data_IF_785290839340
#
_entry.id   IF_785290839340
#
_cell.length_a   1.000
_cell.length_b   1.000
_cell.length_c   1.000
_cell.angle_alpha   90.00
_cell.angle_beta   90.00
_cell.angle_gamma   90.00
#
_symmetry.space_group_name_H-M   'P 1'
#
loop_
_entity.id
_entity.type
_entity.pdbx_description
1 polymer ?
#
# COMPACT_ATOMS: atom_id res chain seq x y z
N UNK A 1 3.60 -3.47 -1.81
CA UNK A 1 2.45 -1.88 -1.11
C UNK A 1 1.78 -1.45 -2.95
N UNK A 2 0.32 -0.82 -2.58
CA UNK A 2 -0.02 -0.37 -3.78
C UNK A 2 -0.49 1.57 -3.43
N UNK A 3 -0.62 2.00 -4.24
CA UNK A 3 -0.28 3.88 -4.08
C UNK A 3 -0.96 3.99 -5.42
N UNK A 4 -1.14 5.07 -5.17
CA UNK A 4 -2.39 6.35 -6.61
C UNK A 4 -3.47 6.37 -6.16
N UNK A 5 -4.59 6.91 -7.12
CA UNK A 5 -5.50 7.42 -6.32
C UNK A 5 -7.05 6.58 -6.01
N UNK A 6 -7.20 6.77 -5.60
CA UNK A 6 -8.82 6.28 -5.79
C UNK A 6 -10.14 6.14 -6.82
N UNK A 7 -10.06 4.81 -6.97
CA UNK A 7 -10.92 4.87 -8.15
C UNK A 7 -10.32 4.07 -9.55
N UNK A 8 -8.77 3.91 -9.01
CA UNK A 8 -8.27 3.77 -10.37
C UNK A 8 -8.11 2.19 -10.20
N UNK A 9 -8.48 1.30 -9.67
CA UNK A 9 -9.02 -0.07 -9.82
C UNK A 9 -8.16 -0.86 -8.72
N UNK A 10 -6.81 -0.45 -8.10
CA UNK A 10 -5.90 -0.93 -7.22
C UNK A 10 -6.30 -2.04 -6.30
N UNK A 11 -7.40 -2.03 -5.48
CA UNK A 11 -7.76 -3.32 -5.09
C UNK A 11 -8.76 -4.18 -6.30
N UNK A 12 -9.31 -4.18 -6.93
CA UNK A 12 -9.48 -5.15 -8.10
C UNK A 12 -8.22 -6.17 -8.87
N UNK A 13 -7.37 -5.01 -8.66
CA UNK A 13 -5.93 -5.37 -9.46
C UNK A 13 -5.44 -6.81 -8.31
N UNK A 14 -5.70 -6.20 -7.07
CA UNK A 14 -4.76 -6.94 -6.17
C UNK A 14 -6.15 -8.41 -5.81
N UNK A 15 -7.33 -8.41 -5.91
CA UNK A 15 -7.81 -9.42 -5.92
C UNK A 15 -7.74 -9.99 -7.31
N UNK A 16 -7.60 -9.67 -8.20
CA UNK A 16 -7.40 -10.11 -9.63
C UNK A 16 -6.17 -11.64 -9.44
N UNK A 17 -4.99 -10.66 -9.09
CA UNK A 17 -4.05 -11.24 -8.83
C UNK A 17 -3.51 -12.25 -8.27
N UNK A 18 -4.30 -12.29 -6.62
CA UNK A 18 -4.37 -13.59 -5.65
C UNK A 18 -5.46 -13.97 -5.55
N UNK A 19 -6.54 -13.81 -6.10
CA UNK A 19 -7.62 -14.39 -5.98
C UNK A 19 -8.31 -14.35 -4.73
N UNK A 20 -7.90 -13.48 -3.85
CA UNK A 20 -8.07 -13.42 -2.34
C UNK A 20 -9.42 -12.22 -2.03
N UNK A 21 -10.08 -12.38 -1.28
CA UNK A 21 -11.33 -11.60 -1.33
C UNK A 21 -10.87 -10.62 -0.17
N UNK A 22 -9.90 -9.81 -0.04
CA UNK A 22 -9.28 -9.11 0.93
C UNK A 22 -10.29 -7.85 1.63
N UNK A 23 -10.92 -7.45 0.42
CA UNK A 23 -11.39 -5.95 0.61
C UNK A 23 -13.73 -6.19 1.02
N UNK A 24 -14.35 -7.26 1.83
CA UNK A 24 -15.22 -8.03 1.88
C UNK A 24 -16.14 -6.85 2.56
N UNK A 25 -15.14 -5.99 3.61
CA UNK A 25 -15.51 -5.23 4.95
C UNK A 25 -15.48 -3.54 4.40
N UNK A 26 -15.26 -3.86 3.17
CA UNK A 26 -14.37 -2.41 2.47
C UNK A 26 -15.31 -1.41 2.36
N UNK A 27 -15.60 -0.25 3.38
CA UNK A 27 -16.40 0.68 3.19
C UNK A 27 -15.99 2.13 1.88
N UNK A 28 -16.83 2.17 1.24
CA UNK A 28 -16.37 3.22 0.38
C UNK A 28 -17.18 4.68 0.81
N UNK A 29 -16.13 5.27 1.29
CA UNK A 29 -16.34 6.67 1.76
C UNK A 29 -17.62 7.23 0.66
N UNK A 30 -18.56 8.18 0.94
CA UNK A 30 -18.82 9.48 0.22
C UNK A 30 -18.11 10.61 0.22
N UNK A 31 -18.81 11.37 -1.36
CA UNK A 31 -17.40 12.55 -1.67
C UNK A 31 -17.02 13.68 -0.67
N UNK A 32 -17.89 13.86 0.63
CA UNK A 32 -18.17 14.77 1.55
C UNK A 32 -16.94 14.30 2.51
N UNK A 33 -16.59 13.00 2.91
CA UNK A 33 -16.17 12.09 3.65
C UNK A 33 -14.51 12.04 3.16
N UNK A 34 -14.68 11.88 1.81
CA UNK A 34 -12.66 12.22 1.15
C UNK A 34 -12.48 13.53 1.53
N UNK A 35 -13.07 14.45 1.35
CA UNK A 35 -12.46 15.68 1.37
C UNK A 35 -11.40 16.25 2.45
N UNK A 36 -11.64 15.12 3.62
CA UNK A 36 -10.98 15.47 5.01
C UNK A 36 -9.90 14.07 5.22
N UNK A 37 -10.22 12.95 4.24
CA UNK A 37 -9.11 11.87 4.27
C UNK A 37 -7.60 11.76 4.22
N UNK A 38 -7.04 11.65 5.39
CA UNK A 38 -6.22 11.91 5.03
C UNK A 38 -4.78 9.81 5.00
N UNK A 39 -4.45 10.26 3.96
CA UNK A 39 -3.30 8.73 3.65
C UNK A 39 -3.25 8.35 4.76
N UNK A 40 -3.81 6.82 4.92
CA UNK A 40 -3.54 6.43 6.44
C UNK A 40 -3.25 4.75 5.50
N UNK A 41 -2.20 4.14 6.72
CA UNK A 41 -1.51 3.00 5.87
C UNK A 41 -1.83 1.69 6.54
N UNK A 42 -3.05 1.01 5.37
CA UNK A 42 -3.86 -0.68 5.98
C UNK A 42 -2.77 -1.59 5.73
N UNK A 43 -2.58 -2.77 6.18
CA UNK A 43 -1.96 -4.28 6.05
C UNK A 43 -2.82 -5.21 6.08
N UNK A 44 -2.90 -5.97 5.20
CA UNK A 44 -3.50 -6.87 5.10
C UNK A 44 -2.60 -8.15 4.67
N UNK A 45 -2.27 -9.09 5.78
CA UNK A 45 -1.54 -10.33 5.19
C UNK A 45 -2.09 -11.53 5.31
N UNK A 46 -2.44 -12.26 3.88
CA UNK A 46 -2.47 -13.78 3.90
C UNK A 46 -1.99 -14.42 3.55
N UNK A 47 -2.38 -15.47 3.57
CA UNK A 47 -1.31 -17.01 3.18
C UNK A 47 -1.89 -17.48 1.94
N UNK A 48 -1.18 -17.62 0.18
CA UNK A 48 -1.69 -17.96 -0.60
C UNK A 48 -0.74 -18.98 -1.10
N UNK A 49 -1.28 -19.86 -2.04
CA UNK A 49 -0.50 -21.03 -2.62
C UNK A 49 -0.47 -21.00 -3.85
N UNK A 50 0.28 -20.86 -4.87
CA UNK A 50 0.73 -20.42 -6.16
C UNK A 50 1.12 -21.72 -6.50
N UNK A 51 0.83 -22.67 -7.47
CA UNK A 51 1.27 -24.24 -8.10
C UNK A 51 2.34 -24.37 -7.24
N UNK A 52 1.69 -24.51 -5.74
CA UNK A 52 2.13 -25.32 -4.64
C UNK A 52 3.05 -24.93 -4.19
N UNK A 53 3.55 -23.69 -3.82
CA UNK A 53 4.41 -22.72 -3.48
C UNK A 53 3.33 -22.03 -2.44
N UNK A 54 3.60 -22.24 -1.28
CA UNK A 54 3.07 -21.39 -0.26
C UNK A 54 3.96 -20.21 0.33
N UNK A 55 2.95 -19.14 0.03
CA UNK A 55 3.68 -17.72 0.50
C UNK A 55 2.68 -17.09 1.41
N UNK A 56 3.57 -16.43 2.27
CA UNK A 56 2.72 -15.21 3.24
C UNK A 56 2.93 -13.98 2.37
N UNK A 57 1.82 -13.40 1.84
CA UNK A 57 1.50 -11.83 0.85
C UNK A 57 1.32 -10.93 1.80
N UNK A 58 1.69 -10.35 2.31
CA UNK A 58 1.24 -8.69 2.70
C UNK A 58 1.17 -7.61 2.01
N UNK A 59 -0.46 -6.94 1.69
CA UNK A 59 -0.60 -6.34 1.18
C UNK A 59 -0.05 -4.61 2.12
N UNK A 60 -0.07 -3.67 1.49
CA UNK A 60 0.10 -2.53 2.08
C UNK A 60 -0.68 -1.37 1.30
N UNK A 61 -1.52 -1.30 1.74
CA UNK A 61 -2.60 -0.12 1.42
C UNK A 61 -2.57 1.24 1.50
N UNK A 62 -2.91 2.49 0.56
CA UNK A 62 -2.29 3.41 1.01
C UNK A 62 -3.87 4.24 0.75
N UNK A 63 -4.99 4.35 1.62
CA UNK A 63 -6.27 5.22 0.86
C UNK A 63 -6.06 6.32 1.42
N UNK A 64 -6.70 7.02 0.72
CA UNK A 64 -6.68 8.62 1.11
C UNK A 64 -5.75 9.54 -0.13
N UNK A 65 -4.63 8.61 -0.62
CA UNK A 65 -3.73 9.15 -1.56
C UNK A 65 -4.22 9.87 -2.68
N UNK A 66 -4.12 11.01 -2.95
CA UNK A 66 -4.23 12.00 -3.65
C UNK A 66 -5.62 11.99 -3.58
N UNK A 67 -6.43 12.19 -2.73
CA UNK A 67 -7.68 12.02 -2.26
C UNK A 67 -8.10 13.28 -1.79
N UNK A 68 -6.95 14.40 -1.30
CA UNK A 68 -7.54 15.70 -0.58
C UNK A 68 -7.54 17.13 -2.16
N UNK A 69 -8.31 17.59 -1.17
CA UNK A 69 -7.88 19.13 -2.23
C UNK A 69 -6.73 20.54 -2.19
N UNK A 70 -5.47 19.66 -0.80
CA UNK A 70 -4.64 19.72 -0.62
C UNK A 70 -3.63 18.73 -0.66
N UNK A 71 -2.81 18.07 -1.80
CA UNK A 71 -2.17 16.92 -1.58
C UNK A 71 -0.78 16.98 -0.96
N UNK A 72 -0.48 18.16 -0.55
CA UNK A 72 0.92 18.99 -0.59
C UNK A 72 1.39 17.45 0.76
N UNK A 73 2.87 17.03 0.55
CA UNK A 73 3.42 15.70 1.63
C UNK A 73 2.39 14.64 1.89
N UNK A 74 0.80 14.28 0.75
CA UNK A 74 0.90 13.28 0.80
C UNK A 74 1.12 11.58 0.75
N UNK A 75 2.79 11.75 0.12
CA UNK A 75 3.45 10.83 -0.04
C UNK A 75 4.16 10.63 1.62
N UNK A 76 3.86 11.62 2.65
CA UNK A 76 5.01 10.98 3.80
C UNK A 76 4.53 10.03 4.63
N UNK A 77 3.54 9.70 4.76
CA UNK A 77 3.23 8.43 5.73
C UNK A 77 3.54 7.33 4.75
N UNK A 78 3.69 7.57 3.53
CA UNK A 78 4.06 5.91 2.78
C UNK A 78 5.69 5.82 3.14
N UNK A 79 6.24 6.84 3.13
CA UNK A 79 8.00 7.12 3.15
C UNK A 79 8.11 6.65 4.33
N UNK A 80 7.31 7.22 5.69
CA UNK A 80 7.15 6.99 7.06
C UNK A 80 7.54 5.91 7.35
N UNK A 81 6.39 4.93 6.53
CA UNK A 81 6.02 3.55 7.32
C UNK A 81 6.97 2.55 6.51
N UNK A 82 7.63 2.46 5.10
CA UNK A 82 8.78 2.09 4.25
C UNK A 82 10.21 2.52 5.35
N UNK A 83 10.45 3.42 5.84
CA UNK A 83 11.50 3.48 6.58
C UNK A 83 11.54 3.22 7.67
N UNK A 84 10.23 2.94 8.42
CA UNK A 84 10.42 2.19 9.79
C UNK A 84 10.25 0.57 9.15
N UNK A 85 9.94 0.32 8.41
CA UNK A 85 9.98 -1.20 7.90
C UNK A 85 11.43 -1.20 7.91
N UNK A 86 12.31 -0.57 7.47
CA UNK A 86 13.37 -0.82 7.08
C UNK A 86 14.57 -0.55 8.76
N UNK A 87 14.67 0.34 9.02
CA UNK A 87 14.91 0.33 10.81
C UNK A 87 14.57 -0.61 11.26
N UNK A 88 13.39 -1.15 11.51
CA UNK A 88 13.11 -2.29 12.24
C UNK A 88 13.78 -3.61 12.07
N UNK A 89 13.80 -4.10 10.56
CA UNK A 89 14.53 -5.29 9.96
C UNK A 89 16.44 -5.01 10.61
N UNK A 90 16.58 -3.57 10.43
CA UNK A 90 18.25 -3.10 10.90
C UNK A 90 18.24 -3.50 12.03
N UNK A 91 17.15 -2.90 12.91
CA UNK A 91 16.98 -3.53 14.36
C UNK A 91 17.65 -5.16 15.11
N UNK A 92 16.69 -5.52 14.02
CA UNK A 92 16.79 -6.95 14.53
C UNK A 92 17.59 -7.78 13.92
N UNK A 93 18.32 -7.33 12.93
CA UNK A 93 19.94 -7.98 12.26
C UNK A 93 20.76 -7.71 13.02
N UNK A 94 20.75 -6.36 13.80
CA UNK A 94 21.91 -6.14 14.28
C UNK A 94 22.08 -6.29 16.42
N UNK A 95 20.67 -6.76 16.66
CA UNK A 95 20.46 -7.66 17.45
C UNK A 95 20.78 -9.09 17.95
N UNK A 96 20.70 -9.94 18.98
CA UNK A 96 21.65 -11.18 19.13
C UNK A 96 20.76 -12.32 19.10
N UNK A 97 19.26 -11.73 18.89
CA UNK A 97 18.04 -12.79 18.18
C UNK A 97 17.83 -13.14 16.53
N UNK A 98 19.15 -13.57 15.75
CA UNK A 98 19.10 -13.11 14.39
C UNK A 98 18.41 -14.59 14.05
N UNK A 99 17.42 -15.69 14.34
CA UNK A 99 17.40 -16.92 13.56
C UNK A 99 15.71 -16.79 12.97
N UNK A 100 15.46 -15.51 13.36
CA UNK A 100 13.82 -15.65 13.17
C UNK A 100 13.64 -14.62 12.74
N UNK A 101 13.96 -13.90 12.30
CA UNK A 101 14.03 -12.10 11.70
C UNK A 101 12.51 -12.53 10.84
N UNK A 102 11.66 -11.74 11.05
CA UNK A 102 10.14 -11.58 10.09
C UNK A 102 10.60 -10.36 9.35
N UNK A 103 10.69 -10.57 7.97
CA UNK A 103 11.31 -9.51 7.00
C UNK A 103 9.73 -8.64 6.77
N UNK A 104 9.00 -7.51 7.18
CA UNK A 104 8.26 -6.39 7.06
C UNK A 104 8.30 -5.55 5.88
N UNK A 105 10.11 -5.45 5.44
CA UNK A 105 10.36 -4.51 4.33
C UNK A 105 9.15 -4.19 3.21
N UNK A 106 8.82 -3.30 2.84
CA UNK A 106 8.19 -3.19 1.97
C UNK A 106 9.17 -3.64 0.36
N UNK A 107 8.62 -4.73 -0.21
CA UNK A 107 9.26 -5.92 -1.41
C UNK A 107 9.19 -5.14 -3.04
N UNK A 108 8.02 -4.30 -3.30
CA UNK A 108 7.85 -3.97 -3.90
C UNK A 108 6.36 -2.56 -3.89
N UNK A 109 6.29 -1.70 -4.75
CA UNK A 109 5.40 -0.67 -4.79
C UNK A 109 4.83 -1.08 -5.97
N UNK A 110 3.76 -1.15 -6.45
CA UNK A 110 2.30 -0.89 -7.18
C UNK A 110 2.25 0.67 -7.32
N UNK A 111 2.61 1.45 -8.08
CA UNK A 111 2.00 3.25 -8.47
C UNK A 111 0.96 2.60 -9.29
N UNK A 112 -0.34 3.31 -9.33
CA UNK A 112 -1.28 3.25 -10.15
C UNK A 112 -1.46 5.03 -10.89
N UNK A 113 -0.94 4.73 -11.98
CA UNK A 113 -1.50 6.59 -12.70
C UNK A 113 -2.43 6.42 -13.77
N UNK A 114 -2.97 7.12 -13.75
CA UNK A 114 -4.84 7.70 -14.35
C UNK A 114 -4.61 7.27 -15.91
N UNK A 115 -5.53 6.44 -16.32
CA UNK A 115 -5.39 6.99 -17.73
C UNK A 115 -6.20 7.84 -17.91
N UNK A 116 -6.51 8.74 -16.85
CA UNK A 116 -7.83 9.70 -17.88
C UNK A 116 -6.95 11.29 -17.68
N UNK A 117 -5.72 11.35 -18.11
CA UNK A 117 -4.83 12.33 -18.33
C UNK A 117 -3.88 12.19 -19.65
N UNK A 118 -3.25 13.14 -20.04
CA UNK A 118 -1.94 13.48 -20.91
C UNK A 118 -0.91 12.67 -20.81
N UNK A 119 -1.01 12.11 -19.02
CA UNK A 119 0.28 11.72 -18.78
C UNK A 119 0.80 11.51 -17.17
N UNK A 120 2.05 11.74 -17.07
CA UNK A 120 2.34 11.82 -15.58
C UNK A 120 1.30 13.05 -15.23
N UNK A 121 1.09 13.68 -13.98
CA UNK A 121 0.82 14.51 -13.06
C UNK A 121 1.36 14.93 -12.22
N UNK A 122 1.87 16.08 -11.52
CA UNK A 122 2.46 16.64 -10.68
C UNK A 122 2.88 15.50 -9.17
N UNK A 123 1.62 15.13 -8.99
CA UNK A 123 1.80 14.28 -7.74
C UNK A 123 2.24 13.01 -7.95
N UNK A 124 2.90 12.32 -9.39
CA UNK A 124 2.59 11.55 -9.42
C UNK A 124 4.65 11.31 -9.44
N UNK A 125 4.89 12.03 -9.83
CA UNK A 125 6.45 12.85 -9.52
C UNK A 125 7.23 13.73 -8.91
N UNK A 126 6.00 14.40 -8.01
CA UNK A 126 6.60 15.30 -6.56
C UNK A 126 7.28 14.96 -5.75
#
# INVERSE_FOLDING_TARGET
>A
MVAGESGLGKSTLVHSLFLTDLYKDRKLLSAEERINQTVEILKHTVDIEEKGVKLKLTIVDTPGFGDAVNNSECWKPITDYVDQQFEQYFRDESGLNRKNIQDNRVHCCLYFISPFGHGLRPVDVG
#
